data_IF_972897143509
#
_entry.id   IF_972897143509
#
_cell.length_a   1.000
_cell.length_b   1.000
_cell.length_c   1.000
_cell.angle_alpha   90.00
_cell.angle_beta   90.00
_cell.angle_gamma   90.00
#
_symmetry.space_group_name_H-M   'P 1'
#
loop_
_entity.id
_entity.type
_entity.pdbx_description
1 polymer ?
#
# COMPACT_ATOMS: atom_id res chain seq x y z
N UNK A 1 12.57 -8.39 -4.50
CA UNK A 1 13.62 -7.25 -5.24
C UNK A 1 14.52 -8.06 -4.65
N UNK A 2 16.00 -7.90 -5.86
CA UNK A 2 17.01 -8.26 -5.41
C UNK A 2 17.68 -7.21 -5.22
N UNK A 3 18.64 -6.91 -4.09
CA UNK A 3 19.60 -5.77 -4.32
C UNK A 3 21.18 -6.30 -4.02
N UNK A 4 22.00 -5.70 -5.46
CA UNK A 4 23.51 -6.10 -5.50
C UNK A 4 23.74 -4.93 -5.32
N UNK A 5 25.11 -4.82 -5.30
CA UNK A 5 26.17 -3.85 -5.29
C UNK A 5 26.19 -3.39 -6.58
N UNK A 6 26.55 -2.17 -6.98
CA UNK A 6 26.61 -1.66 -8.40
C UNK A 6 27.75 -1.96 -9.16
N UNK A 7 28.48 -3.00 -8.57
CA UNK A 7 29.92 -3.51 -9.23
C UNK A 7 29.65 -4.49 -10.71
N UNK A 8 30.58 -3.95 -11.94
CA UNK A 8 30.19 -4.50 -12.94
C UNK A 8 30.11 -5.79 -12.94
N UNK A 9 31.26 -6.35 -11.86
CA UNK A 9 31.41 -8.00 -11.58
C UNK A 9 29.71 -8.60 -11.19
N UNK A 10 29.51 -7.70 -10.35
CA UNK A 10 28.08 -8.25 -10.02
C UNK A 10 27.40 -8.19 -10.11
N UNK A 11 26.60 -7.09 -11.01
CA UNK A 11 26.18 -7.45 -12.03
C UNK A 11 25.77 -8.11 -13.53
N UNK A 12 27.20 -8.58 -13.86
CA UNK A 12 27.52 -9.78 -14.94
C UNK A 12 26.91 -11.13 -14.13
N UNK A 13 27.16 -11.57 -12.84
CA UNK A 13 27.42 -12.56 -11.55
C UNK A 13 25.47 -12.71 -11.91
N UNK A 14 24.99 -11.28 -11.45
CA UNK A 14 23.29 -11.12 -11.05
C UNK A 14 22.77 -11.85 -12.67
N UNK A 15 23.31 -11.45 -13.90
CA UNK A 15 22.34 -12.17 -15.04
C UNK A 15 22.85 -13.38 -15.31
N UNK A 16 24.09 -13.80 -14.97
CA UNK A 16 24.15 -14.99 -15.02
C UNK A 16 23.41 -16.25 -14.56
N UNK A 17 23.23 -15.52 -12.81
CA UNK A 17 22.26 -16.71 -11.66
C UNK A 17 21.02 -16.58 -12.27
N UNK A 18 20.49 -15.15 -13.16
CA UNK A 18 19.11 -15.45 -13.89
C UNK A 18 18.81 -16.72 -14.76
N UNK A 19 19.88 -16.21 -15.53
CA UNK A 19 20.07 -17.42 -16.73
C UNK A 19 19.95 -18.88 -16.29
N UNK A 20 20.78 -18.82 -14.93
CA UNK A 20 20.71 -20.00 -14.18
C UNK A 20 19.52 -20.74 -14.03
N UNK A 21 18.62 -19.62 -12.95
CA UNK A 21 17.23 -20.19 -12.54
C UNK A 21 16.36 -20.27 -13.71
N UNK A 22 16.31 -19.74 -14.96
CA UNK A 22 15.49 -20.00 -16.02
C UNK A 22 16.22 -21.10 -16.22
N UNK A 23 16.79 -21.68 -16.42
CA UNK A 23 17.26 -23.02 -17.01
C UNK A 23 16.73 -24.17 -16.00
N UNK A 24 16.98 -23.74 -14.70
CA UNK A 24 16.74 -25.08 -13.49
C UNK A 24 15.36 -25.09 -13.37
N UNK A 25 14.51 -24.26 -13.19
CA UNK A 25 13.44 -24.16 -13.34
C UNK A 25 12.12 -24.13 -14.25
N UNK A 26 12.57 -23.68 -15.17
CA UNK A 26 11.60 -23.46 -16.69
C UNK A 26 10.75 -22.25 -16.73
N UNK A 27 11.43 -21.46 -15.89
CA UNK A 27 10.49 -20.16 -15.45
C UNK A 27 10.96 -18.93 -16.89
N UNK A 28 10.90 -18.20 -17.41
CA UNK A 28 11.31 -16.94 -18.24
C UNK A 28 10.65 -15.52 -17.43
N UNK A 29 12.04 -15.37 -16.90
CA UNK A 29 12.24 -13.86 -16.39
C UNK A 29 11.50 -13.21 -17.59
N UNK A 30 10.45 -11.81 -17.32
CA UNK A 30 10.14 -10.98 -17.75
C UNK A 30 10.62 -9.77 -17.77
N UNK A 31 11.89 -9.53 -18.98
CA UNK A 31 12.90 -8.28 -18.89
C UNK A 31 11.39 -7.15 -18.90
N UNK A 32 10.77 -6.93 -19.94
CA UNK A 32 10.01 -5.87 -20.17
C UNK A 32 9.29 -5.56 -19.01
N UNK A 33 8.83 -6.14 -17.70
CA UNK A 33 8.26 -6.04 -16.43
C UNK A 33 9.27 -5.94 -15.80
N UNK A 34 10.62 -6.23 -15.96
CA UNK A 34 11.49 -5.59 -14.94
C UNK A 34 12.09 -4.57 -15.01
N UNK A 35 11.98 -3.95 -13.53
CA UNK A 35 12.46 -2.51 -13.28
C UNK A 35 13.69 -2.40 -12.47
N UNK A 36 14.72 -1.75 -12.96
CA UNK A 36 15.95 -1.33 -12.26
C UNK A 36 15.97 -0.47 -11.79
N UNK A 37 16.14 -0.30 -10.21
CA UNK A 37 16.23 1.13 -9.44
C UNK A 37 17.83 1.03 -9.36
N UNK A 38 18.77 2.01 -10.02
CA UNK A 38 19.89 2.26 -9.41
C UNK A 38 20.10 3.88 -8.17
N UNK A 39 20.70 3.50 -7.08
CA UNK A 39 20.88 4.62 -6.16
C UNK A 39 22.27 5.21 -5.92
N UNK A 40 22.28 6.51 -6.00
CA UNK A 40 23.70 7.17 -5.68
C UNK A 40 24.82 6.97 -6.98
N UNK A 41 24.39 6.73 -8.04
CA UNK A 41 25.38 6.71 -9.16
C UNK A 41 24.77 8.09 -10.05
N UNK A 42 25.78 8.40 -10.92
CA UNK A 42 25.32 9.46 -12.36
C UNK A 42 24.60 8.60 -13.47
N UNK A 43 23.74 9.71 -14.45
CA UNK A 43 22.66 9.08 -14.65
C UNK A 43 22.98 8.35 -16.03
N UNK A 44 24.03 8.29 -16.38
CA UNK A 44 24.86 7.57 -17.34
C UNK A 44 25.30 6.71 -17.30
N UNK A 45 25.56 6.46 -15.85
CA UNK A 45 26.15 5.27 -15.56
C UNK A 45 24.54 4.56 -14.99
N UNK A 46 23.46 4.79 -14.56
CA UNK A 46 22.12 4.00 -14.60
C UNK A 46 21.86 3.69 -15.79
N UNK A 47 22.04 4.47 -16.97
CA UNK A 47 21.40 4.05 -18.49
C UNK A 47 22.46 2.84 -18.52
N UNK A 48 24.07 2.71 -18.05
CA UNK A 48 24.49 2.05 -18.79
C UNK A 48 23.90 0.36 -17.58
N UNK A 49 24.20 0.91 -16.74
CA UNK A 49 23.52 -0.61 -15.42
C UNK A 49 22.35 -1.18 -16.40
N UNK A 50 21.20 -0.30 -16.59
CA UNK A 50 19.71 -0.80 -16.92
C UNK A 50 19.95 -1.67 -18.73
N UNK A 51 20.88 -0.72 -19.42
CA UNK A 51 21.26 -1.62 -20.82
C UNK A 51 21.99 -2.81 -20.31
N UNK A 52 22.96 -3.52 -19.79
CA UNK A 52 23.51 -4.52 -19.25
C UNK A 52 22.39 -4.95 -18.69
N UNK A 53 21.54 -5.48 -17.92
CA UNK A 53 20.43 -5.43 -17.77
C UNK A 53 19.53 -6.43 -18.27
N UNK A 54 19.32 -5.35 -19.68
CA UNK A 54 18.10 -5.22 -20.68
C UNK A 54 16.69 -5.12 -19.63
N UNK A 55 17.14 -4.10 -18.59
CA UNK A 55 15.54 -3.70 -17.98
C UNK A 55 15.23 -1.95 -17.72
N UNK A 56 14.30 -1.88 -18.17
CA UNK A 56 13.91 -0.84 -17.72
C UNK A 56 14.52 0.38 -16.63
N UNK A 57 15.11 1.27 -16.65
CA UNK A 57 15.19 2.35 -15.63
C UNK A 57 14.07 2.96 -15.14
N UNK A 58 13.91 2.95 -13.87
CA UNK A 58 12.64 3.35 -12.91
C UNK A 58 13.44 3.99 -11.71
N UNK A 59 12.84 5.17 -11.83
CA UNK A 59 12.80 6.40 -10.87
C UNK A 59 12.20 6.26 -9.62
N UNK A 60 12.15 6.53 -8.90
CA UNK A 60 11.84 6.39 -7.26
C UNK A 60 10.98 7.85 -7.18
N UNK A 61 10.04 7.39 -6.80
CA UNK A 61 9.10 6.24 -5.94
C UNK A 61 8.11 5.27 -6.81
N UNK A 62 8.61 3.89 -6.56
CA UNK A 62 8.35 2.68 -7.53
C UNK A 62 7.06 2.15 -7.13
N UNK A 63 6.20 1.61 -7.63
CA UNK A 63 5.24 1.27 -6.88
C UNK A 63 5.37 -0.55 -6.79
N UNK A 64 5.45 -0.85 -5.74
CA UNK A 64 5.79 -2.43 -5.12
C UNK A 64 4.47 -3.38 -4.77
N UNK A 65 3.63 -3.88 -4.96
CA UNK A 65 2.53 -4.40 -4.59
C UNK A 65 1.33 -3.68 -4.02
N UNK A 66 1.36 -2.91 -5.14
CA UNK A 66 0.23 -1.43 -4.84
C UNK A 66 1.20 -0.03 -3.86
N UNK A 67 1.74 -0.48 -2.99
CA UNK A 67 2.02 0.57 -2.29
C UNK A 67 3.51 1.13 -2.99
N UNK A 68 3.56 2.55 -2.94
CA UNK A 68 4.53 3.57 -3.13
C UNK A 68 5.76 3.20 -2.38
N UNK A 69 6.85 2.92 -2.88
CA UNK A 69 8.42 2.76 -2.66
C UNK A 69 9.33 4.18 -2.77
N UNK A 70 9.57 5.07 -1.77
CA UNK A 70 10.22 6.68 -1.89
C UNK A 70 11.46 6.01 -1.02
N UNK A 71 12.51 6.60 -1.64
CA UNK A 71 13.52 7.39 -0.55
C UNK A 71 13.48 8.01 0.75
N UNK A 72 12.71 8.87 0.60
CA UNK A 72 12.08 9.43 1.95
C UNK A 72 10.64 9.46 2.28
N UNK A 73 10.19 10.10 3.05
CA UNK A 73 8.81 10.10 3.99
C UNK A 73 7.89 10.16 2.53
N UNK A 74 6.72 8.88 2.88
CA UNK A 74 5.86 9.19 1.82
C UNK A 74 4.80 9.83 1.87
N UNK A 75 4.85 11.20 0.93
CA UNK A 75 3.82 12.56 1.06
C UNK A 75 2.63 12.01 0.64
N UNK A 76 1.35 12.44 0.72
CA UNK A 76 0.33 12.28 0.56
C UNK A 76 -0.15 11.80 -0.47
N UNK A 77 0.22 12.62 -1.09
CA UNK A 77 0.19 12.07 -2.97
C UNK A 77 0.32 11.30 -3.13
N UNK A 78 1.55 10.15 -2.45
CA UNK A 78 1.61 8.86 -3.04
C UNK A 78 0.73 8.17 -2.54
N UNK A 79 -0.22 8.68 -1.68
CA UNK A 79 -1.37 7.51 -0.81
C UNK A 79 -2.47 7.83 -2.42
N UNK A 80 -2.80 8.92 -3.53
CA UNK A 80 -3.82 9.08 -4.29
C UNK A 80 -4.46 8.01 -4.81
N UNK A 81 -3.40 7.39 -5.05
CA UNK A 81 -3.32 5.93 -5.74
C UNK A 81 -3.93 4.74 -5.18
N UNK A 82 -4.18 4.99 -4.08
CA UNK A 82 -4.70 4.04 -2.48
C UNK A 82 -6.42 4.38 -2.87
N UNK A 83 -6.25 5.78 -2.69
CA UNK A 83 -7.85 6.29 -2.63
C UNK A 83 -8.34 6.44 -4.04
N UNK A 84 -8.30 6.20 -5.02
CA UNK A 84 -8.31 6.10 -6.32
C UNK A 84 -9.15 5.00 -6.40
N UNK A 85 -8.16 4.02 -6.44
CA UNK A 85 -8.61 2.53 -6.38
C UNK A 85 -9.97 1.73 -5.22
N UNK A 86 -9.84 2.79 -4.23
CA UNK A 86 -11.11 2.84 -3.57
C UNK A 86 -12.02 3.10 -3.84
N UNK A 87 -12.48 4.50 -4.78
CA UNK A 87 -13.27 5.07 -5.37
C UNK A 87 -13.75 4.12 -6.32
N UNK A 88 -13.14 3.43 -7.61
CA UNK A 88 -12.91 2.92 -8.66
C UNK A 88 -13.93 1.54 -8.16
N UNK A 89 -13.53 0.79 -7.11
CA UNK A 89 -13.82 -0.27 -6.64
C UNK A 89 -15.54 -0.08 -6.07
N UNK A 90 -16.09 1.21 -5.87
CA UNK A 90 -17.09 1.55 -4.95
C UNK A 90 -17.75 1.75 -6.45
N UNK A 91 -17.38 2.57 -7.08
CA UNK A 91 -18.21 2.60 -8.35
C UNK A 91 -19.40 2.08 -9.08
N UNK A 92 -18.73 1.25 -9.30
CA UNK A 92 -20.21 -0.44 -9.68
C UNK A 92 -21.07 -0.51 -8.53
N UNK A 93 -20.88 -0.50 -7.50
CA UNK A 93 -21.93 -0.46 -6.04
C UNK A 93 -22.78 0.66 -5.81
N UNK A 94 -22.42 1.97 -6.41
CA UNK A 94 -23.04 2.92 -5.97
C UNK A 94 -25.07 2.28 -6.57
N UNK A 95 -24.92 1.62 -7.86
CA UNK A 95 -26.03 2.00 -8.38
C UNK A 95 -26.28 0.23 -8.50
N UNK A 96 -26.22 -0.67 -7.87
CA UNK A 96 -26.57 -1.69 -7.22
C UNK A 96 -27.29 -1.93 -6.10
N UNK A 97 -26.59 -1.46 -4.82
CA UNK A 97 -26.91 -1.73 -3.41
C UNK A 97 -27.36 0.20 -2.88
N UNK A 98 -28.94 -0.41 -2.65
CA UNK A 98 -29.14 1.22 -2.16
C UNK A 98 -29.91 1.19 -0.75
N UNK A 99 -29.75 -0.11 -0.17
CA UNK A 99 -29.86 -0.20 1.04
C UNK A 99 -28.46 0.18 2.02
N UNK A 100 -29.10 0.87 2.96
CA UNK A 100 -28.04 1.56 4.20
C UNK A 100 -26.92 -0.08 5.02
N UNK A 101 -27.92 -1.27 5.62
CA UNK A 101 -27.54 -2.19 5.71
C UNK A 101 -26.01 -3.16 5.54
N UNK A 102 -26.89 -2.61 3.99
CA UNK A 102 -26.08 -3.49 2.95
C UNK A 102 -24.49 -2.97 3.01
N UNK A 103 -24.89 -1.59 2.54
CA UNK A 103 -23.65 -1.18 2.25
C UNK A 103 -22.56 -0.96 3.63
N UNK A 104 -23.07 -1.05 4.32
CA UNK A 104 -22.61 -1.11 6.22
C UNK A 104 -21.88 -2.64 6.14
N UNK A 105 -22.18 -3.58 5.46
CA UNK A 105 -21.32 -4.68 5.44
C UNK A 105 -20.42 -4.61 4.13
N UNK A 106 -20.85 -4.18 3.29
CA UNK A 106 -19.38 -3.72 1.89
C UNK A 106 -18.33 -3.08 2.85
N UNK A 107 -18.73 -1.96 2.36
CA UNK A 107 -17.62 -1.35 3.62
C UNK A 107 -17.10 -1.91 4.43
N UNK A 108 -17.11 -2.62 5.55
CA UNK A 108 -16.28 -3.71 6.74
C UNK A 108 -15.70 -4.35 6.03
N UNK A 109 -16.54 -5.08 4.62
CA UNK A 109 -15.87 -6.00 4.39
C UNK A 109 -15.17 -6.00 3.03
N UNK A 110 -14.90 -5.21 2.28
CA UNK A 110 -13.99 -4.65 1.29
C UNK A 110 -13.49 -3.53 0.92
N UNK A 111 -14.07 -2.14 1.58
CA UNK A 111 -13.27 -0.87 1.17
C UNK A 111 -12.43 -0.24 2.83
N UNK A 112 -12.97 -0.92 3.98
CA UNK A 112 -12.16 -1.12 5.16
C UNK A 112 -10.94 -1.80 4.83
N UNK A 113 -11.14 -2.84 3.81
CA UNK A 113 -9.94 -3.61 4.17
C UNK A 113 -9.01 -3.54 2.94
N UNK A 114 -9.27 -3.21 1.86
CA UNK A 114 -8.37 -2.25 0.92
C UNK A 114 -7.17 -1.18 1.34
N UNK A 115 -7.38 -0.38 2.62
CA UNK A 115 -6.28 0.18 3.10
C UNK A 115 -5.31 -0.19 4.30
N UNK A 116 -6.17 -1.43 4.63
CA UNK A 116 -5.42 -2.55 5.80
C UNK A 116 -3.98 -3.01 5.62
N UNK A 117 -3.74 -3.25 4.53
CA UNK A 117 -2.64 -3.57 3.96
C UNK A 117 -1.35 -2.51 4.17
N UNK A 118 -1.89 -1.63 3.42
CA UNK A 118 -0.67 0.06 3.52
C UNK A 118 -1.13 0.41 5.68
N UNK A 119 -1.79 0.41 5.81
CA UNK A 119 -1.69 0.99 7.30
C UNK A 119 -1.14 -0.07 8.54
N UNK A 120 -1.36 -1.22 7.82
CA UNK A 120 0.05 -2.18 8.73
C UNK A 120 1.35 -1.87 8.24
N UNK A 121 1.77 -1.28 7.16
CA UNK A 121 3.43 -0.85 7.14
C UNK A 121 3.89 0.44 7.28
N UNK A 122 2.91 1.25 7.53
CA UNK A 122 2.92 2.55 7.60
C UNK A 122 1.94 3.26 8.40
N UNK A 123 2.23 4.24 9.40
CA UNK A 123 1.67 5.27 9.96
C UNK A 123 1.18 6.34 8.96
N UNK A 124 0.15 6.04 8.19
CA UNK A 124 -0.74 7.47 7.40
C UNK A 124 -0.70 8.72 7.86
N UNK A 125 -0.72 9.74 7.32
CA UNK A 125 -0.79 11.30 7.89
C UNK A 125 -2.90 10.88 7.83
N UNK A 126 -2.73 12.55 8.50
CA UNK A 126 -4.00 12.54 8.85
C UNK A 126 -5.12 12.93 7.93
N UNK A 127 -4.22 13.62 6.90
CA UNK A 127 -5.21 13.99 5.24
C UNK A 127 -5.21 12.68 4.50
N UNK A 128 -4.70 11.67 4.72
CA UNK A 128 -4.70 10.52 4.05
C UNK A 128 -6.39 9.70 4.68
N UNK A 129 -6.20 9.48 5.61
CA UNK A 129 -7.04 9.07 7.04
C UNK A 129 -8.55 10.05 6.63
N UNK A 130 -8.61 11.44 6.54
CA UNK A 130 -9.57 12.06 6.29
C UNK A 130 -10.34 11.56 4.63
N UNK A 131 -9.37 11.75 3.52
CA UNK A 131 -9.55 11.28 2.27
C UNK A 131 -10.41 10.26 2.19
N UNK A 132 -10.03 8.78 2.50
CA UNK A 132 -10.48 7.58 2.93
C UNK A 132 -11.95 7.29 3.69
N UNK A 133 -12.08 8.50 4.94
CA UNK A 133 -13.42 8.70 5.67
C UNK A 133 -14.41 9.17 5.06
N UNK A 134 -13.76 10.53 3.81
CA UNK A 134 -14.82 11.13 2.58
C UNK A 134 -14.89 9.99 1.67
N UNK A 135 -14.44 9.65 1.38
CA UNK A 135 -14.97 8.14 -0.25
C UNK A 135 -15.87 7.47 0.65
N UNK A 136 -15.58 6.39 2.09
CA UNK A 136 -16.42 5.97 2.14
C UNK A 136 -17.68 6.50 2.80
N UNK A 137 -17.83 7.60 3.29
CA UNK A 137 -18.81 8.94 3.59
C UNK A 137 -19.70 8.77 2.61
N UNK A 138 -19.21 8.94 1.74
CA UNK A 138 -19.58 9.50 0.28
C UNK A 138 -20.55 8.03 -0.42
N UNK A 139 -19.98 7.04 -0.41
CA UNK A 139 -20.42 5.64 -0.70
C UNK A 139 -21.91 5.31 0.29
N UNK A 140 -21.35 5.49 1.65
CA UNK A 140 -22.76 5.43 2.36
C UNK A 140 -24.07 6.22 2.08
N UNK A 141 -23.79 7.44 2.07
CA UNK A 141 -24.36 8.46 2.08
C UNK A 141 -25.57 8.59 0.25
N UNK A 142 -24.41 8.55 -0.26
CA UNK A 142 -25.12 8.69 -2.37
C UNK A 142 -25.79 7.47 -1.97
N UNK A 143 -26.97 7.94 -3.07
CA UNK A 143 -27.86 6.61 -3.46
C UNK A 143 -27.34 6.48 -5.04
N UNK A 144 -28.00 5.57 -5.30
CA UNK A 144 -28.05 5.15 -7.23
C UNK A 144 -27.66 6.67 -8.23
N UNK A 145 -28.55 7.08 -8.05
CA UNK A 145 -28.85 8.40 -8.54
C UNK A 145 -28.00 9.07 -8.76
N UNK A 146 -27.01 9.01 -8.24
CA UNK A 146 -25.95 10.09 -8.03
C UNK A 146 -26.00 11.52 -7.74
N UNK A 147 -26.87 11.73 -6.80
CA UNK A 147 -27.44 12.88 -6.11
C UNK A 147 -26.95 12.91 -4.81
N UNK A 148 -25.97 13.59 -4.51
CA UNK A 148 -25.80 14.10 -2.71
C UNK A 148 -26.91 14.29 -2.36
N UNK A 149 -26.58 13.22 -1.32
CA UNK A 149 -27.28 13.14 -0.12
C UNK A 149 -27.30 13.75 1.45
N UNK A 150 -28.22 14.31 2.25
CA UNK A 150 -27.51 15.38 3.32
C UNK A 150 -27.24 13.77 4.56
N UNK A 151 -25.82 14.49 5.06
CA UNK A 151 -25.25 13.50 6.18
C UNK A 151 -26.31 14.17 7.25
N UNK A 152 -27.09 12.99 7.80
CA UNK A 152 -27.67 13.14 8.80
C UNK A 152 -27.05 12.68 10.08
N UNK A 153 -25.87 12.00 9.84
CA UNK A 153 -25.36 11.67 11.01
C UNK A 153 -23.52 12.11 10.92
N UNK A 154 -22.89 12.70 11.78
CA UNK A 154 -21.02 13.04 11.46
C UNK A 154 -20.72 11.21 11.01
N UNK A 155 -19.49 11.46 10.25
CA UNK A 155 -19.15 10.14 10.03
C UNK A 155 -18.55 9.45 11.46
N UNK A 156 -17.72 10.36 11.65
CA UNK A 156 -17.25 9.66 13.12
C UNK A 156 -17.57 8.72 14.08
N UNK A 157 -19.50 9.10 14.25
CA UNK A 157 -20.40 8.79 15.12
C UNK A 157 -20.97 7.71 14.49
N UNK A 158 -21.00 7.20 13.28
CA UNK A 158 -21.28 6.23 12.47
C UNK A 158 -20.23 5.19 12.67
N UNK A 159 -19.18 5.86 12.71
CA UNK A 159 -17.92 4.66 13.31
C UNK A 159 -17.76 4.02 14.66
N UNK A 160 -18.67 4.82 15.11
CA UNK A 160 -18.65 3.78 16.95
C UNK A 160 -19.01 2.65 16.96
N UNK A 161 -18.44 1.99 17.61
CA UNK A 161 -19.56 0.51 17.89
C UNK A 161 -20.78 0.47 17.98
N UNK A 162 -21.27 -0.50 18.02
CA UNK A 162 -22.63 -0.78 17.73
C UNK A 162 -23.01 -0.61 19.55
N UNK A 163 -22.59 -0.46 20.33
CA UNK A 163 -22.60 -0.90 21.75
C UNK A 163 -22.77 0.68 22.28
N UNK A 164 -22.21 1.49 21.40
CA UNK A 164 -22.16 3.20 21.54
C UNK A 164 -23.29 3.55 20.71
N UNK A 165 -24.01 2.60 19.87
CA UNK A 165 -24.95 3.88 18.82
C UNK A 165 -24.57 4.21 17.63
N UNK A 166 -23.20 3.52 17.17
CA UNK A 166 -22.87 3.55 16.20
C UNK A 166 -22.80 2.47 14.81
N UNK A 167 -22.20 2.36 13.87
CA UNK A 167 -22.40 1.03 13.14
C UNK A 167 -21.84 0.09 12.80
N UNK A 168 -20.41 -0.30 13.65
CA UNK A 168 -19.45 -0.42 14.06
C UNK A 168 -18.42 -0.77 12.88
N UNK A 169 -18.56 0.27 12.17
CA UNK A 169 -17.52 0.32 10.70
C UNK A 169 -16.09 1.07 11.63
N UNK A 170 -15.28 -0.14 11.22
CA UNK A 170 -13.92 0.52 11.72
C UNK A 170 -13.30 2.18 11.26
N UNK A 171 -13.18 2.79 12.07
CA UNK A 171 -12.27 4.15 11.66
C UNK A 171 -11.21 3.73 11.44
N UNK A 172 -10.50 5.00 10.24
CA UNK A 172 -9.36 4.41 9.22
C UNK A 172 -7.83 4.85 10.08
N UNK A 173 -8.28 6.02 11.32
CA UNK A 173 -7.38 6.16 12.40
C UNK A 173 -7.15 4.96 13.37
N UNK A 174 -8.05 4.77 13.78
CA UNK A 174 -8.35 3.39 14.87
C UNK A 174 -8.03 2.28 14.37
N UNK A 175 -7.79 2.16 13.16
CA UNK A 175 -7.52 1.13 12.44
C UNK A 175 -5.72 1.07 12.32
N UNK A 176 -5.72 2.08 11.63
CA UNK A 176 -3.97 1.86 11.35
C UNK A 176 -2.79 2.04 13.21
N UNK A 177 -3.73 2.70 13.98
CA UNK A 177 -2.66 2.51 15.13
C UNK A 177 -3.29 1.47 15.74
N UNK A 178 -4.44 0.92 15.71
CA UNK A 178 -4.50 -0.66 16.19
C UNK A 178 -3.35 -1.53 15.45
N UNK A 179 -3.01 -1.75 14.12
CA UNK A 179 -2.02 -2.60 13.21
C UNK A 179 -0.70 -2.06 13.32
N UNK A 180 -0.47 -0.80 14.25
CA UNK A 180 1.08 -0.94 14.32
C UNK A 180 1.22 -1.03 15.42
N UNK A 181 0.70 -1.21 16.28
CA UNK A 181 0.76 -1.96 18.08
C UNK A 181 0.98 -3.32 17.96
N UNK A 182 0.44 -4.12 16.34
CA UNK A 182 1.07 -4.99 16.62
C UNK A 182 2.12 -5.42 16.64
N UNK A 183 3.16 -4.76 15.68
CA UNK A 183 4.23 -4.38 15.30
C UNK A 183 5.62 -3.95 16.91
N UNK A 184 4.94 -2.73 17.41
CA UNK A 184 4.88 -2.92 18.96
C UNK A 184 5.34 -3.96 19.39
N UNK A 185 3.75 -4.78 19.41
CA UNK A 185 4.04 -6.49 20.65
C UNK A 185 4.94 -7.16 19.83
N UNK A 186 4.96 -7.71 18.37
CA UNK A 186 6.41 -8.36 18.21
C UNK A 186 7.28 -7.97 18.99
N UNK A 187 7.92 -6.68 18.30
CA UNK A 187 9.16 -6.20 19.52
C UNK A 187 9.69 -6.39 20.69
N UNK A 188 8.49 -6.35 21.40
CA UNK A 188 8.12 -6.36 22.81
C UNK A 188 8.01 -8.02 22.77
N UNK A 189 8.22 -8.97 22.38
CA UNK A 189 8.00 -10.13 22.62
C UNK A 189 9.67 -11.05 21.78
N UNK A 190 10.25 -10.33 21.44
CA UNK A 190 11.52 -10.94 20.62
C UNK A 190 11.02 -11.34 19.55
N UNK A 191 9.53 -11.30 19.16
CA UNK A 191 9.65 -12.43 17.18
C UNK A 191 9.75 -11.89 16.28
N UNK A 192 10.79 -11.52 16.00
CA UNK A 192 11.26 -10.88 15.23
C UNK A 192 12.65 -11.56 14.84
N UNK A 193 12.73 -12.29 13.56
CA UNK A 193 14.31 -12.63 13.12
C UNK A 193 14.80 -11.57 12.71
N UNK A 194 15.36 -11.71 11.72
CA UNK A 194 16.88 -10.76 11.25
C UNK A 194 16.16 -9.12 11.17
N UNK A 195 15.33 -8.80 11.04
CA UNK A 195 14.64 -7.59 11.04
C UNK A 195 14.29 -6.81 12.12
N UNK A 196 14.28 -7.62 14.01
CA UNK A 196 14.51 -7.17 14.70
C UNK A 196 15.49 -6.93 15.29
N UNK A 197 16.60 -7.92 14.96
CA UNK A 197 18.06 -7.57 15.79
C UNK A 197 18.60 -6.20 14.38
N UNK A 198 18.35 -6.20 13.11
CA UNK A 198 18.78 -5.09 12.52
C UNK A 198 18.05 -3.34 12.89
N UNK A 199 16.76 -3.51 13.59
CA UNK A 199 16.12 -2.67 14.34
C UNK A 199 16.42 -2.18 15.44
N UNK A 200 16.59 -3.39 16.29
CA UNK A 200 17.62 -3.17 17.41
C UNK A 200 19.01 -1.95 17.41
N UNK A 201 19.92 -2.69 16.67
CA UNK A 201 21.19 -2.25 16.61
C UNK A 201 21.27 -1.20 15.93
N UNK A 202 20.01 -0.45 14.94
CA UNK A 202 19.80 0.77 14.69
C UNK A 202 19.20 2.06 15.57
N UNK A 203 18.07 1.52 15.98
CA UNK A 203 17.31 2.57 16.91
C UNK A 203 16.82 1.90 18.51
N UNK A 204 17.53 0.64 19.35
CA UNK A 204 17.21 0.81 20.17
C UNK A 204 18.37 0.71 20.91
#
# INVERSE_FOLDING_TARGET
>A
MVMVAGSDSDIANLKFLFLCFEEMFGLKINFDKSEVVVLGYSDEEQHRIADKLNCKLAVLPISYLGMPLAESRILVSGFDLLVGRGASRAEPWYIRFTSKGIKTVLISANLASLPMYMMGMYILPEGVHSSFDKELARFFWQAGDGRPKYHMVKWADICLPKDRGGLGIPASRCMNVALMLRWVWRILQGDGGLWLQLIEAKYL
#
